data_IF_471756653642
#
_entry.id   IF_471756653642
#
_cell.length_a   1.000
_cell.length_b   1.000
_cell.length_c   1.000
_cell.angle_alpha   90.00
_cell.angle_beta   90.00
_cell.angle_gamma   90.00
#
_symmetry.space_group_name_H-M   'P 1'
#
loop_
_entity.id
_entity.type
_entity.pdbx_description
1 polymer ?
#
# COMPACT_ATOMS: atom_id res chain seq x y z
N UNK A 1 5.21 -26.50 -15.97
CA UNK A 1 3.72 -26.03 -16.52
C UNK A 1 2.96 -24.84 -15.85
N UNK A 2 3.55 -24.56 -14.60
CA UNK A 2 2.92 -23.28 -14.46
C UNK A 2 3.06 -22.16 -14.77
N UNK A 3 4.47 -21.99 -15.32
CA UNK A 3 4.44 -20.33 -16.06
C UNK A 3 4.55 -19.98 -17.12
N UNK A 4 4.16 -21.08 -18.30
CA UNK A 4 3.60 -20.68 -19.24
C UNK A 4 2.28 -19.94 -19.45
N UNK A 5 1.28 -20.67 -18.86
CA UNK A 5 -0.11 -20.45 -18.41
C UNK A 5 -0.22 -18.84 -17.91
N UNK A 6 0.76 -18.47 -17.40
CA UNK A 6 0.54 -17.36 -16.57
C UNK A 6 1.05 -16.24 -17.97
N UNK A 7 2.17 -16.80 -18.74
CA UNK A 7 2.51 -15.44 -19.46
C UNK A 7 1.45 -15.33 -21.01
N UNK A 8 0.77 -16.76 -20.94
CA UNK A 8 -0.42 -16.61 -22.24
C UNK A 8 -1.32 -16.00 -21.50
N UNK A 9 -1.79 -15.99 -20.69
CA UNK A 9 -3.09 -14.91 -19.81
C UNK A 9 -2.72 -13.63 -20.07
N UNK A 10 -1.40 -13.26 -20.00
CA UNK A 10 -1.31 -11.90 -20.07
C UNK A 10 -1.22 -11.48 -21.30
N UNK A 11 -0.34 -12.32 -22.34
CA UNK A 11 -0.35 -11.83 -23.86
C UNK A 11 -2.20 -12.08 -24.12
N UNK A 12 -2.88 -12.74 -23.49
CA UNK A 12 -4.32 -12.85 -24.04
C UNK A 12 -4.83 -11.37 -23.82
N UNK A 13 -4.91 -11.11 -22.48
CA UNK A 13 -5.40 -9.80 -21.62
C UNK A 13 -4.74 -8.37 -23.27
N UNK A 14 -3.32 -8.24 -23.40
CA UNK A 14 -2.85 -7.54 -23.74
C UNK A 14 -3.22 -7.61 -25.73
N UNK A 15 -3.26 -8.56 -25.62
CA UNK A 15 -4.39 -8.67 -27.20
C UNK A 15 -5.62 -8.10 -27.17
N UNK A 16 -6.48 -8.63 -26.31
CA UNK A 16 -7.97 -7.79 -25.77
C UNK A 16 -7.73 -6.23 -26.02
N UNK A 17 -7.29 -5.63 -25.56
CA UNK A 17 -6.95 -4.37 -25.44
C UNK A 17 -6.88 -3.65 -26.96
N UNK A 18 -5.50 -4.21 -27.27
CA UNK A 18 -5.39 -3.69 -28.63
C UNK A 18 -5.89 -3.90 -30.03
N UNK A 19 -6.83 -5.12 -29.64
CA UNK A 19 -8.23 -5.54 -30.77
C UNK A 19 -9.41 -4.84 -30.53
N UNK A 20 -9.55 -3.89 -29.63
CA UNK A 20 -10.62 -3.24 -29.33
C UNK A 20 -10.26 -1.69 -29.90
N UNK A 21 -8.89 -1.40 -30.31
CA UNK A 21 -8.70 0.02 -30.73
C UNK A 21 -8.53 -0.31 -32.51
N UNK A 22 -8.91 -0.99 -32.78
CA UNK A 22 -9.48 -1.43 -34.55
C UNK A 22 -10.77 -1.82 -34.97
N UNK A 23 -11.06 -0.86 -34.93
CA UNK A 23 -12.68 -0.74 -35.87
C UNK A 23 -12.70 0.81 -36.15
N UNK A 24 -12.16 1.13 -37.30
CA UNK A 24 -12.87 2.27 -37.90
C UNK A 24 -13.16 1.18 -39.53
N UNK A 25 -14.65 1.51 -39.56
CA UNK A 25 -15.10 1.57 -41.00
C UNK A 25 -14.67 2.49 -42.10
N UNK A 26 -14.58 2.22 -43.12
CA UNK A 26 -14.35 3.21 -44.06
C UNK A 26 -15.55 3.29 -44.64
N UNK A 27 -16.42 4.72 -45.02
CA UNK A 27 -17.31 5.03 -45.70
C UNK A 27 -17.19 6.68 -45.49
N UNK A 28 -16.71 7.04 -46.50
CA UNK A 28 -17.22 7.51 -47.65
C UNK A 28 -17.83 9.26 -47.44
N UNK A 29 -17.66 10.31 -48.80
CA UNK A 29 -17.76 11.68 -48.50
C UNK A 29 -19.07 11.66 -48.05
N UNK A 30 -19.22 12.99 -47.56
CA UNK A 30 -20.44 13.78 -47.40
C UNK A 30 -20.19 14.45 -46.49
N UNK A 31 -20.46 16.53 -46.82
CA UNK A 31 -20.09 17.44 -45.79
C UNK A 31 -21.11 17.18 -44.58
N UNK A 32 -21.02 17.88 -43.88
CA UNK A 32 -22.25 18.42 -43.44
C UNK A 32 -21.25 18.91 -41.74
N UNK A 33 -21.38 20.76 -41.07
CA UNK A 33 -20.41 21.14 -40.38
C UNK A 33 -21.52 20.58 -39.09
N UNK A 34 -21.05 20.06 -37.95
CA UNK A 34 -21.61 20.31 -37.22
C UNK A 34 -20.29 20.63 -35.76
N UNK A 35 -19.86 21.68 -35.25
CA UNK A 35 -19.00 22.17 -34.25
C UNK A 35 -19.14 20.74 -33.22
N UNK A 36 -18.21 20.04 -32.90
CA UNK A 36 -18.32 19.47 -31.28
C UNK A 36 -17.89 20.31 -30.48
N UNK A 37 -18.94 20.88 -29.31
CA UNK A 37 -18.26 21.19 -28.39
C UNK A 37 -17.57 20.71 -27.25
N UNK A 38 -16.32 21.55 -26.59
CA UNK A 38 -15.67 21.15 -25.93
C UNK A 38 -16.13 20.15 -25.14
N UNK A 39 -15.88 18.97 -24.91
CA UNK A 39 -15.40 18.64 -23.13
C UNK A 39 -15.00 17.17 -23.64
N UNK A 40 -14.23 16.25 -24.65
CA UNK A 40 -13.14 14.85 -24.54
C UNK A 40 -12.01 15.52 -24.87
N UNK A 41 -11.19 16.08 -23.64
CA UNK A 41 -9.94 15.89 -23.94
C UNK A 41 -9.45 14.81 -23.79
N UNK A 42 -8.63 13.93 -24.38
CA UNK A 42 -8.24 12.43 -24.70
C UNK A 42 -7.36 12.40 -23.68
N UNK A 43 -7.30 11.64 -22.98
CA UNK A 43 -6.56 11.09 -21.83
C UNK A 43 -5.15 10.95 -22.44
N UNK A 44 -3.65 11.69 -22.28
CA UNK A 44 -2.52 11.43 -22.66
C UNK A 44 -2.28 10.07 -22.00
N UNK A 45 -1.33 9.53 -22.89
CA UNK A 45 -0.80 8.30 -22.54
C UNK A 45 -0.05 8.04 -21.01
N UNK A 46 0.26 8.91 -21.00
CA UNK A 46 0.71 8.65 -19.12
C UNK A 46 -0.44 8.43 -18.26
N UNK A 47 -1.44 9.33 -18.34
CA UNK A 47 -2.77 8.84 -17.64
C UNK A 47 -3.54 7.83 -17.90
N UNK A 48 -3.54 7.45 -19.19
CA UNK A 48 -4.34 5.94 -19.58
C UNK A 48 -3.42 4.92 -18.90
N UNK A 49 -2.15 5.16 -18.87
CA UNK A 49 -1.16 4.11 -18.31
C UNK A 49 -1.54 4.29 -16.09
N UNK A 50 -1.59 5.16 -16.22
CA UNK A 50 -2.37 5.46 -14.50
C UNK A 50 -3.61 4.51 -14.27
N UNK A 51 -4.40 5.19 -14.77
CA UNK A 51 -5.81 4.69 -14.95
C UNK A 51 -5.98 3.00 -14.90
N UNK A 52 -5.24 2.17 -15.78
CA UNK A 52 -4.63 1.13 -15.87
C UNK A 52 -4.62 0.24 -14.63
N UNK A 53 -3.48 1.02 -14.06
CA UNK A 53 -2.80 0.88 -12.91
C UNK A 53 -3.62 0.82 -11.85
N UNK A 54 -4.70 1.39 -11.65
CA UNK A 54 -5.91 1.80 -10.74
C UNK A 54 -6.47 0.31 -11.02
N UNK A 55 -7.04 0.33 -12.09
CA UNK A 55 -7.63 -0.65 -12.35
C UNK A 55 -7.00 -2.07 -11.77
N UNK A 56 -5.78 -2.02 -11.84
CA UNK A 56 -4.68 -3.57 -11.69
C UNK A 56 -4.96 -3.66 -9.86
N UNK A 57 -5.23 -2.64 -9.32
CA UNK A 57 -5.80 -2.72 -7.52
C UNK A 57 -7.21 -3.67 -7.73
N UNK A 58 -7.84 -3.31 -8.53
CA UNK A 58 -8.86 -4.27 -8.20
C UNK A 58 -8.78 -6.13 -8.37
N UNK A 59 -7.45 -6.25 -9.25
CA UNK A 59 -7.51 -7.36 -9.85
C UNK A 59 -7.49 -8.32 -8.48
N UNK A 60 -7.91 -9.74 -9.03
CA UNK A 60 -7.81 -11.05 -7.87
C UNK A 60 -6.10 -11.06 -7.36
N UNK A 61 -5.12 -10.92 -7.78
CA UNK A 61 -3.46 -11.47 -7.22
C UNK A 61 -3.18 -10.28 -6.94
N UNK A 62 -2.40 -10.47 -6.21
CA UNK A 62 -1.82 -9.93 -4.88
C UNK A 62 -0.33 -9.09 -5.95
N UNK A 63 0.19 -10.08 -6.51
CA UNK A 63 0.99 -9.44 -7.67
C UNK A 63 0.54 -8.25 -8.53
N UNK A 64 -0.45 -8.64 -9.43
CA UNK A 64 -1.32 -7.55 -10.06
C UNK A 64 -1.25 -6.40 -9.34
N UNK A 65 -1.92 -6.45 -8.01
CA UNK A 65 -2.31 -5.01 -6.93
C UNK A 65 -0.90 -4.35 -6.65
N UNK A 66 0.12 -5.02 -6.16
CA UNK A 66 1.05 -4.35 -6.09
C UNK A 66 1.67 -3.92 -6.67
N UNK A 67 2.03 -4.44 -8.40
CA UNK A 67 2.59 -3.63 -9.52
C UNK A 67 1.48 -2.25 -10.02
N UNK A 68 0.48 -2.39 -9.90
CA UNK A 68 -0.71 -1.53 -9.89
C UNK A 68 -0.46 -0.15 -8.47
N UNK A 69 -0.36 -0.45 -7.76
CA UNK A 69 0.74 0.16 -6.69
C UNK A 69 1.40 1.23 -7.35
N UNK A 70 2.97 -0.10 -7.57
CA UNK A 70 3.99 0.46 -7.84
C UNK A 70 3.92 1.76 -8.66
N UNK A 71 3.18 1.31 -9.65
CA UNK A 71 2.90 2.10 -11.10
C UNK A 71 2.14 3.70 -10.77
N UNK A 72 1.24 3.16 -10.33
CA UNK A 72 0.69 4.70 -9.72
C UNK A 72 1.43 5.19 -9.46
N UNK A 73 1.98 5.28 -8.20
CA UNK A 73 2.68 5.71 -6.99
C UNK A 73 4.43 6.54 -7.69
N UNK A 74 4.97 5.56 -8.78
CA UNK A 74 5.95 6.03 -9.73
C UNK A 74 5.37 6.97 -10.62
N UNK A 75 4.67 6.37 -11.00
CA UNK A 75 3.83 7.53 -12.13
C UNK A 75 3.10 9.13 -11.42
N UNK A 76 3.28 8.65 -10.64
CA UNK A 76 3.02 10.45 -9.53
C UNK A 76 4.33 10.90 -9.04
N UNK A 77 5.21 10.73 -9.67
CA UNK A 77 6.69 10.90 -9.55
C UNK A 77 7.50 10.48 -7.99
N UNK A 78 6.97 9.37 -7.24
CA UNK A 78 7.61 8.98 -5.90
C UNK A 78 8.33 7.85 -6.83
N UNK A 79 9.54 7.43 -6.79
CA UNK A 79 10.71 6.41 -7.02
C UNK A 79 10.66 5.47 -6.10
N UNK A 80 10.89 3.98 -6.16
CA UNK A 80 10.61 2.70 -5.19
C UNK A 80 12.55 2.95 -5.06
N UNK A 81 12.40 2.47 -3.55
CA UNK A 81 13.63 2.14 -3.13
C UNK A 81 13.78 1.09 -2.63
N UNK A 82 13.51 0.56 -1.39
CA UNK A 82 13.40 -0.36 -0.96
C UNK A 82 12.15 -1.15 -0.19
N UNK A 83 12.08 -2.95 0.30
CA UNK A 83 10.90 -3.14 0.83
C UNK A 83 10.80 -3.82 1.94
N UNK A 84 11.62 -2.82 2.44
CA UNK A 84 11.61 -3.24 4.14
C UNK A 84 12.12 -1.69 4.78
N UNK A 85 12.10 -1.56 5.80
CA UNK A 85 12.25 -0.30 6.96
C UNK A 85 12.90 -1.03 8.20
N UNK A 86 14.09 -0.32 8.46
CA UNK A 86 14.95 -1.11 9.50
C UNK A 86 14.41 -0.06 10.83
N UNK A 87 13.86 -0.96 11.62
CA UNK A 87 13.36 0.13 13.34
C UNK A 87 14.70 -0.56 14.01
N UNK A 88 14.85 1.24 14.85
CA UNK A 88 16.03 1.25 15.50
C UNK A 88 14.96 1.36 17.10
N UNK A 89 15.82 1.00 17.99
CA UNK A 89 15.52 0.66 19.51
C UNK A 89 17.53 1.26 20.32
N UNK A 90 17.70 1.99 20.84
CA UNK A 90 18.59 2.12 22.20
C UNK A 90 19.67 2.30 20.99
N UNK A 91 19.61 3.30 19.95
CA UNK A 91 20.62 3.58 18.59
C UNK A 91 20.80 2.51 18.10
N UNK A 92 19.88 1.16 17.90
CA UNK A 92 20.61 0.21 17.07
C UNK A 92 19.88 -0.27 16.72
N UNK A 93 19.97 -0.78 15.06
CA UNK A 93 18.56 -1.50 14.56
C UNK A 93 18.39 -2.62 15.12
N UNK A 94 17.01 -2.60 15.59
CA UNK A 94 16.66 -4.31 16.07
C UNK A 94 16.10 -5.07 14.75
N UNK A 95 15.37 -4.69 14.37
CA UNK A 95 14.70 -5.29 12.83
C UNK A 95 14.34 -4.53 11.95
N UNK A 96 14.48 -5.42 10.93
CA UNK A 96 13.66 -4.62 9.52
C UNK A 96 12.09 -5.18 9.38
N UNK A 97 11.44 -4.31 8.98
CA UNK A 97 9.85 -4.21 9.30
C UNK A 97 9.64 -4.16 7.58
N UNK A 98 9.52 -6.05 7.10
CA UNK A 98 8.87 -5.78 5.36
C UNK A 98 8.02 -5.16 5.10
N UNK A 99 8.01 -4.48 4.37
CA UNK A 99 6.94 -3.64 3.72
C UNK A 99 6.64 -3.82 2.07
N UNK A 100 5.45 -3.56 1.26
CA UNK A 100 5.58 -3.66 -0.18
C UNK A 100 5.65 -3.08 -0.99
N UNK A 101 6.33 -2.01 -0.90
CA UNK A 101 7.24 -1.02 -1.11
C UNK A 101 7.69 0.19 -0.50
N UNK A 102 8.68 0.76 0.03
CA UNK A 102 8.83 2.43 0.25
C UNK A 102 9.34 3.15 -1.20
N UNK A 103 8.84 4.69 -0.96
CA UNK A 103 9.12 5.05 -1.81
C UNK A 103 9.67 6.48 -1.16
N UNK A 104 10.63 7.44 -1.63
CA UNK A 104 11.37 8.49 -1.76
C UNK A 104 10.90 9.83 -2.23
N UNK A 105 10.51 10.35 -1.80
CA UNK A 105 10.43 11.88 -3.03
C UNK A 105 11.66 12.66 -2.65
N UNK A 106 12.59 13.20 -3.74
CA UNK A 106 13.56 13.42 -3.99
C UNK A 106 13.17 15.39 -3.33
N UNK A 107 12.03 15.70 -3.59
CA UNK A 107 11.36 17.06 -2.69
C UNK A 107 9.71 16.79 -2.44
N UNK A 108 9.49 17.57 -1.12
CA UNK A 108 8.20 16.95 -0.81
C UNK A 108 8.02 16.12 0.57
N UNK A 109 6.90 15.34 0.80
CA UNK A 109 6.22 14.57 1.66
C UNK A 109 6.92 13.83 2.35
N UNK A 110 8.97 13.62 2.22
CA UNK A 110 9.43 12.78 2.53
C UNK A 110 9.38 11.54 1.99
N UNK A 111 9.13 10.33 2.69
CA UNK A 111 8.93 9.43 2.41
C UNK A 111 7.68 8.46 2.70
N UNK A 112 7.15 7.59 1.83
CA UNK A 112 6.06 7.04 1.77
C UNK A 112 6.06 5.12 2.25
N UNK A 113 5.45 4.26 2.65
CA UNK A 113 5.17 2.98 2.71
C UNK A 113 3.91 2.77 1.95
N UNK A 114 3.93 1.54 1.27
CA UNK A 114 2.81 0.74 0.69
C UNK A 114 3.23 -0.43 1.36
N UNK A 115 1.77 -1.12 1.87
CA UNK A 115 1.61 -2.08 2.34
C UNK A 115 0.55 -3.13 1.70
N UNK A 116 0.53 -4.55 1.82
CA UNK A 116 -0.11 -5.05 1.62
C UNK A 116 -0.41 -5.75 2.84
N UNK A 117 -2.06 -5.78 3.36
CA UNK A 117 -2.28 -6.37 4.62
C UNK A 117 -1.93 -7.87 4.79
N UNK A 118 -2.23 -8.81 3.63
CA UNK A 118 -2.15 -10.15 3.86
C UNK A 118 -0.26 -10.25 4.06
N UNK A 119 0.80 -9.51 3.66
CA UNK A 119 2.01 -9.56 3.72
C UNK A 119 1.94 -9.79 5.33
N UNK A 120 1.07 -8.88 6.14
CA UNK A 120 1.13 -8.48 7.94
C UNK A 120 0.93 -10.25 8.29
N UNK A 121 -0.64 -11.28 7.56
CA UNK A 121 -0.84 -11.84 7.94
C UNK A 121 0.01 -13.29 7.82
N UNK A 122 1.09 -12.69 6.68
CA UNK A 122 2.10 -13.93 6.54
C UNK A 122 3.22 -14.02 7.75
N UNK A 123 3.24 -12.32 7.95
CA UNK A 123 4.73 -12.27 8.86
C UNK A 123 4.40 -12.63 9.85
N UNK A 124 3.10 -12.47 10.62
CA UNK A 124 2.00 -13.28 11.57
C UNK A 124 2.03 -14.93 12.03
N UNK A 125 2.03 -14.95 10.98
CA UNK A 125 2.27 -16.91 10.45
C UNK A 125 3.57 -17.08 10.57
N UNK A 126 4.27 -16.63 10.25
CA UNK A 126 5.98 -16.69 10.45
C UNK A 126 6.24 -16.90 11.61
N UNK A 127 5.81 -15.92 12.94
CA UNK A 127 5.60 -15.51 14.32
C UNK A 127 5.56 -16.74 14.86
N UNK A 128 4.60 -17.28 14.40
CA UNK A 128 3.84 -18.00 14.71
C UNK A 128 4.32 -19.53 14.91
N UNK A 129 5.11 -19.72 13.69
CA UNK A 129 5.91 -20.86 13.66
C UNK A 129 5.16 -22.24 12.37
N UNK A 130 3.62 -21.49 12.44
CA UNK A 130 2.65 -21.75 10.71
C UNK A 130 3.23 -22.18 9.64
N UNK A 131 4.38 -21.37 9.07
CA UNK A 131 4.63 -21.89 7.72
C UNK A 131 5.25 -23.54 6.95
N UNK A 132 5.66 -23.73 7.92
CA UNK A 132 5.52 -25.60 7.82
C UNK A 132 4.51 -26.84 8.44
N UNK A 133 3.72 -25.54 8.58
CA UNK A 133 2.51 -26.50 9.08
C UNK A 133 1.49 -26.75 7.88
N UNK A 134 1.57 -25.65 7.18
CA UNK A 134 0.57 -25.23 5.84
C UNK A 134 -0.78 -24.86 6.41
N UNK A 135 -1.32 -24.80 7.50
CA UNK A 135 -2.33 -24.45 8.01
C UNK A 135 -2.21 -24.38 9.40
N UNK A 136 -3.29 -23.88 10.13
CA UNK A 136 -4.03 -24.14 11.49
C UNK A 136 -4.65 -25.64 11.30
N UNK A 137 -5.67 -25.85 10.72
CA UNK A 137 -5.98 -26.95 10.38
C UNK A 137 -5.44 -28.22 10.69
N UNK A 138 -4.17 -27.96 9.48
CA UNK A 138 -3.27 -29.68 9.18
C UNK A 138 -2.36 -29.28 11.43
N UNK A 139 -2.08 -28.68 11.59
CA UNK A 139 -1.64 -28.33 12.97
C UNK A 139 -2.35 -29.09 14.11
N UNK A 140 -4.17 -28.63 13.92
CA UNK A 140 -5.27 -29.31 14.50
C UNK A 140 -5.29 -30.81 14.45
N UNK A 141 -4.78 -31.18 13.24
CA UNK A 141 -4.95 -32.65 12.63
C UNK A 141 -3.75 -33.60 13.16
N UNK A 142 -2.80 -32.59 13.73
CA UNK A 142 -1.32 -33.57 13.83
C UNK A 142 -0.97 -33.32 15.65
N UNK A 143 -1.17 -32.55 15.72
CA UNK A 143 -1.03 -31.86 17.71
C UNK A 143 -2.20 -30.89 18.06
N UNK A 144 -2.92 -31.27 18.62
CA UNK A 144 -4.36 -30.52 18.95
C UNK A 144 -3.88 -29.75 20.06
N UNK A 145 -3.23 -29.88 21.05
CA UNK A 145 -2.89 -29.26 22.35
C UNK A 145 -1.87 -28.02 21.64
N UNK A 146 -0.81 -28.14 20.53
CA UNK A 146 -0.24 -27.15 20.03
C UNK A 146 -0.85 -26.18 19.41
N UNK A 147 -1.80 -26.36 18.53
CA UNK A 147 -2.27 -26.20 17.80
C UNK A 147 -3.41 -24.86 18.23
N UNK A 148 -4.18 -25.79 19.39
CA UNK A 148 -5.21 -24.99 19.96
C UNK A 148 -4.19 -23.63 21.12
N UNK A 149 -2.97 -23.51 21.33
CA UNK A 149 -1.64 -22.77 21.85
C UNK A 149 -1.61 -21.64 20.67
N UNK A 150 -1.45 -22.00 19.65
CA UNK A 150 -1.00 -21.26 18.69
C UNK A 150 -2.30 -20.56 17.88
N UNK A 151 -3.72 -21.55 18.14
CA UNK A 151 -4.48 -20.33 17.78
C UNK A 151 -5.12 -19.66 18.65
N UNK A 152 -5.10 -19.46 20.10
CA UNK A 152 -5.19 -18.96 20.94
C UNK A 152 -4.45 -17.86 21.04
N UNK A 153 -3.13 -18.00 20.58
CA UNK A 153 -1.53 -16.63 20.49
C UNK A 153 -2.31 -16.05 18.78
N UNK A 154 -2.91 -16.54 17.99
CA UNK A 154 -2.84 -15.66 16.83
C UNK A 154 -4.27 -14.59 17.18
N UNK A 155 -5.07 -15.37 17.73
CA UNK A 155 -6.18 -14.43 18.20
C UNK A 155 -5.44 -13.36 19.40
N UNK A 156 -4.57 -13.56 19.73
CA UNK A 156 -4.42 -12.61 20.83
C UNK A 156 -3.45 -11.60 20.08
N UNK A 157 -2.88 -12.04 18.78
CA UNK A 157 -2.07 -10.83 17.99
C UNK A 157 -2.78 -10.49 16.81
N UNK A 158 -4.00 -10.90 16.48
CA UNK A 158 -4.66 -10.37 15.09
C UNK A 158 -5.67 -9.34 15.74
N UNK A 159 -5.55 -8.12 15.06
CA UNK A 159 -6.74 -6.73 15.48
C UNK A 159 -7.97 -6.95 14.98
N UNK A 160 -9.21 -6.67 15.97
CA UNK A 160 -10.52 -7.03 15.70
C UNK A 160 -10.85 -6.55 14.03
N UNK A 161 -9.75 -5.34 13.53
CA UNK A 161 -10.25 -4.69 12.25
C UNK A 161 -8.97 -4.71 11.68
N UNK A 162 -8.63 -5.62 10.33
CA UNK A 162 -7.18 -5.80 9.68
C UNK A 162 -6.38 -4.04 9.33
N UNK A 163 -7.29 -3.08 9.38
CA UNK A 163 -6.91 -2.10 9.07
C UNK A 163 -6.38 -1.02 9.89
N UNK A 164 -6.98 -1.33 11.50
CA UNK A 164 -6.26 -1.16 12.77
C UNK A 164 -5.03 -2.19 13.26
N UNK A 165 -4.39 -2.79 12.18
CA UNK A 165 -2.89 -3.53 12.97
C UNK A 165 -1.91 -2.71 13.26
N UNK A 166 -1.41 -3.48 14.31
CA UNK A 166 -0.32 -2.77 15.23
C UNK A 166 0.89 -3.10 14.30
N UNK A 167 0.68 -3.51 13.47
CA UNK A 167 1.91 -3.88 12.59
C UNK A 167 2.17 -2.33 11.71
N UNK A 168 1.22 -1.67 11.81
CA UNK A 168 0.91 -0.59 10.81
C UNK A 168 1.62 0.44 11.54
N UNK A 169 1.45 0.52 12.56
CA UNK A 169 1.94 1.78 13.53
C UNK A 169 3.90 1.65 13.53
N UNK A 170 4.16 0.59 13.94
CA UNK A 170 5.48 -0.31 13.30
C UNK A 170 6.09 0.37 12.10
N UNK A 171 4.94 0.46 11.12
CA UNK A 171 6.02 1.20 9.85
C UNK A 171 5.67 2.54 9.64
N UNK A 172 4.71 2.88 10.39
CA UNK A 172 4.96 4.34 10.65
C UNK A 172 5.53 5.18 11.12
N UNK A 173 6.39 4.17 12.49
CA UNK A 173 7.36 4.48 13.48
C UNK A 173 8.58 4.71 12.58
N UNK A 174 9.30 3.04 11.74
CA UNK A 174 9.95 3.18 11.33
C UNK A 174 10.25 3.89 10.26
N UNK A 175 9.38 4.51 9.21
CA UNK A 175 9.46 5.41 8.25
C UNK A 175 9.55 7.23 9.14
N UNK A 176 9.19 7.36 10.26
CA UNK A 176 9.73 8.68 10.93
C UNK A 176 11.20 8.30 11.50
N UNK A 177 11.75 7.13 11.65
CA UNK A 177 13.25 6.97 12.28
C UNK A 177 14.02 7.34 10.88
N UNK A 178 13.99 6.74 9.97
CA UNK A 178 13.96 7.08 8.70
C UNK A 178 14.09 8.45 8.25
N UNK A 179 13.20 9.31 8.32
CA UNK A 179 13.14 10.28 7.84
C UNK A 179 14.32 11.49 9.08
N UNK A 180 13.98 11.23 9.99
CA UNK A 180 15.06 12.03 10.85
C UNK A 180 16.00 11.83 10.44
N UNK A 181 16.47 10.65 10.00
CA UNK A 181 18.04 10.44 10.02
C UNK A 181 18.36 10.78 9.01
N UNK A 182 17.85 11.18 7.93
CA UNK A 182 17.87 11.97 6.37
C UNK A 182 17.60 13.51 6.43
N UNK A 183 16.81 14.12 7.31
CA UNK A 183 16.37 15.27 7.39
C UNK A 183 17.24 16.34 8.75
N UNK A 184 17.74 15.38 9.77
CA UNK A 184 18.14 15.85 10.94
C UNK A 184 16.74 15.87 11.89
N UNK A 185 16.94 16.51 13.32
CA UNK A 185 16.13 16.51 14.21
C UNK A 185 15.36 17.68 14.34
N UNK A 186 13.82 17.70 13.88
CA UNK A 186 12.95 18.00 13.10
C UNK A 186 12.37 17.67 15.00
N UNK A 187 11.05 18.48 15.01
CA UNK A 187 10.12 18.62 16.32
C UNK A 187 9.15 17.12 16.33
N UNK A 188 8.21 16.89 15.36
CA UNK A 188 7.82 16.03 14.94
C UNK A 188 7.73 15.39 13.81
N UNK A 189 7.99 14.12 12.93
CA UNK A 189 7.97 13.62 12.17
C UNK A 189 7.02 13.05 11.17
N UNK A 190 6.06 13.94 10.18
CA UNK A 190 4.72 13.60 9.74
C UNK A 190 4.98 12.13 8.60
N UNK A 191 4.53 10.84 8.72
CA UNK A 191 4.80 9.82 8.14
C UNK A 191 3.55 9.70 7.41
N UNK A 192 3.71 8.54 6.58
CA UNK A 192 2.24 8.08 5.51
C UNK A 192 2.63 7.28 4.82
N UNK A 193 1.42 6.75 4.48
CA UNK A 193 1.51 5.06 4.47
C UNK A 193 0.25 4.61 3.61
N UNK A 194 0.49 3.83 2.48
CA UNK A 194 -1.35 3.44 2.14
C UNK A 194 -1.14 1.74 2.04
N UNK A 195 -2.21 1.14 2.16
CA UNK A 195 -2.43 0.04 2.49
C UNK A 195 -3.63 -0.37 1.86
N UNK A 196 -3.28 -1.68 1.11
CA UNK A 196 -4.01 -2.61 0.53
C UNK A 196 -5.08 -3.83 1.19
N UNK A 197 -6.04 -3.92 1.62
CA UNK A 197 -6.19 -4.75 2.53
C UNK A 197 -6.54 -6.55 1.48
N UNK A 198 -6.66 -6.98 1.83
CA UNK A 198 -6.23 -8.73 1.64
C UNK A 198 -7.97 -9.23 1.89
N UNK A 199 -8.84 -9.01 0.44
CA UNK A 199 -10.16 -9.61 0.76
C UNK A 199 -10.18 -10.71 -0.06
N UNK A 200 -10.57 -12.19 0.00
CA UNK A 200 -10.97 -13.07 -0.63
C UNK A 200 -12.03 -12.35 -1.57
N UNK A 201 -12.55 -11.16 -1.20
CA UNK A 201 -13.45 -10.87 -1.98
C UNK A 201 -12.79 -9.44 -2.37
N UNK A 202 -12.40 -9.39 -3.68
CA UNK A 202 -12.01 -7.82 -4.44
C UNK A 202 -12.09 -6.71 -3.77
N UNK A 203 -11.50 -6.29 -2.80
CA UNK A 203 -11.52 -5.07 -1.95
C UNK A 203 -11.50 -3.61 -3.21
N UNK A 204 -12.80 -3.32 -2.82
CA UNK A 204 -13.18 -2.09 -4.01
C UNK A 204 -12.42 -0.90 -2.52
N UNK A 205 -11.52 -0.83 -1.80
CA UNK A 205 -10.74 0.04 -1.11
C UNK A 205 -9.91 0.19 -1.04
N UNK A 206 -8.70 0.88 -0.60
CA UNK A 206 -7.66 1.37 -0.80
C UNK A 206 -7.71 2.04 0.96
N UNK A 207 -6.27 1.87 1.71
CA UNK A 207 -6.39 2.97 2.89
C UNK A 207 -5.14 3.39 3.07
N UNK A 208 -5.21 4.92 3.10
CA UNK A 208 -4.33 5.95 3.53
C UNK A 208 -4.19 6.16 4.86
N UNK A 209 -2.81 6.12 5.58
CA UNK A 209 -2.81 5.89 6.57
C UNK A 209 -1.72 7.35 6.85
N UNK A 210 -1.97 8.37 7.93
CA UNK A 210 -1.45 9.37 8.56
C UNK A 210 -0.79 9.55 10.15
N UNK A 211 0.58 9.81 10.29
CA UNK A 211 1.06 10.11 11.52
C UNK A 211 1.45 11.20 11.97
N UNK A 212 1.62 12.03 12.68
CA UNK A 212 2.62 12.79 13.40
C UNK A 212 3.49 12.44 14.54
N UNK A 213 4.69 12.27 14.60
CA UNK A 213 5.31 11.33 15.57
C UNK A 213 6.09 12.22 16.38
N UNK A 214 5.74 12.39 17.41
CA UNK A 214 6.59 14.04 18.00
C UNK A 214 7.89 12.99 18.35
N UNK A 215 8.89 14.50 18.57
CA UNK A 215 10.22 14.17 18.75
C UNK A 215 10.23 13.12 20.17
N UNK A 216 9.72 14.05 21.28
CA UNK A 216 9.85 13.11 22.30
C UNK A 216 9.53 11.48 22.03
N UNK A 217 8.79 11.02 21.52
CA UNK A 217 8.58 10.10 21.33
C UNK A 217 10.19 9.35 20.66
N UNK A 218 10.20 9.54 19.56
CA UNK A 218 11.21 9.33 18.71
C UNK A 218 12.66 9.58 19.32
N UNK A 219 12.60 10.60 20.48
CA UNK A 219 13.90 10.43 21.44
C UNK A 219 14.04 9.11 22.29
N UNK A 220 12.72 8.85 22.89
CA UNK A 220 12.49 7.64 23.65
C UNK A 220 12.78 6.21 22.97
N UNK A 221 12.73 6.03 22.07
CA UNK A 221 12.83 4.97 21.36
C UNK A 221 14.63 5.16 21.31
N UNK A 222 15.08 5.91 20.41
CA UNK A 222 16.93 6.02 20.65
C UNK A 222 17.54 5.78 21.73
N UNK A 223 16.70 6.55 22.82
CA UNK A 223 17.43 6.34 24.35
C UNK A 223 16.32 5.82 24.93
N UNK A 224 16.09 4.43 25.32
CA UNK A 224 14.78 4.00 26.24
C UNK A 224 15.27 4.16 27.76
N UNK A 225 16.74 4.22 27.82
CA UNK A 225 17.14 4.17 29.77
C UNK A 225 17.20 5.84 30.21
N UNK A 226 16.75 7.04 29.33
CA UNK A 226 16.47 8.73 30.11
C UNK A 226 15.22 8.51 30.12
N UNK A 227 15.00 8.69 31.23
CA UNK A 227 13.33 8.70 32.06
C UNK A 227 12.90 10.08 31.48
N UNK A 228 11.74 10.27 30.92
CA UNK A 228 10.90 11.34 29.88
C UNK A 228 9.53 10.58 29.59
N UNK A 229 8.73 12.08 29.60
CA UNK A 229 7.45 11.64 29.18
C UNK A 229 7.55 11.35 28.03
N UNK A 230 6.07 10.55 27.42
CA UNK A 230 5.85 9.89 25.77
C UNK A 230 4.94 10.09 25.88
N UNK A 231 4.44 11.17 24.51
CA UNK A 231 3.27 11.49 23.75
C UNK A 231 3.12 10.55 23.40
N UNK A 232 1.68 10.91 23.45
CA UNK A 232 0.71 9.83 22.57
C UNK A 232 1.11 10.01 21.00
N UNK A 233 0.59 8.96 20.11
CA UNK A 233 0.69 8.76 18.95
C UNK A 233 -0.49 8.09 18.06
N UNK A 234 -0.81 9.64 17.84
CA UNK A 234 -2.37 9.31 16.72
C UNK A 234 -2.16 8.59 15.67
N UNK A 235 -2.68 7.93 15.18
CA UNK A 235 -2.84 7.39 13.66
C UNK A 235 -4.25 7.59 13.04
N UNK A 236 -4.22 8.39 11.95
CA UNK A 236 -5.55 8.66 10.90
C UNK A 236 -5.47 7.93 10.02
N UNK A 237 -6.26 7.27 9.65
CA UNK A 237 -6.47 6.53 8.08
C UNK A 237 -7.94 6.79 8.02
N UNK A 238 -7.81 6.80 6.48
CA UNK A 238 -9.47 6.97 5.80
C UNK A 238 -9.39 6.22 4.38
N UNK A 239 -10.16 5.60 3.88
CA UNK A 239 -10.52 4.51 2.79
C UNK A 239 -10.97 5.25 1.58
N UNK A 240 -10.54 4.92 0.10
CA UNK A 240 -10.69 5.28 -1.00
C UNK A 240 -11.52 4.48 -1.50
N UNK A 241 -12.13 4.72 -2.37
CA UNK A 241 -13.20 3.52 -3.29
C UNK A 241 -12.41 3.60 -4.57
N UNK A 242 -12.09 1.96 -4.78
CA UNK A 242 -11.51 1.94 -6.14
C UNK A 242 -12.16 2.07 -7.42
N UNK A 243 -13.78 2.05 -7.20
CA UNK A 243 -14.72 1.74 -8.29
C UNK A 243 -14.52 2.35 -9.35
N UNK A 244 -13.95 3.28 -9.14
CA UNK A 244 -14.06 4.91 -9.88
C UNK A 244 -12.93 5.05 -10.00
N UNK A 245 -12.29 4.68 -11.27
CA UNK A 245 -10.44 4.89 -11.47
C UNK A 245 -9.91 6.34 -11.33
N UNK A 246 -11.05 6.97 -11.75
CA UNK A 246 -10.31 8.65 -12.16
C UNK A 246 -10.53 9.19 -11.26
N UNK A 247 -11.76 8.62 -9.84
CA UNK A 247 -11.65 9.63 -8.90
C UNK A 247 -10.29 9.29 -7.74
N UNK A 248 -10.63 8.42 -7.69
CA UNK A 248 -9.53 7.16 -6.97
C UNK A 248 -8.31 7.98 -7.28
N UNK A 249 -7.36 7.80 -8.79
CA UNK A 249 -6.48 8.62 -9.16
C UNK A 249 -6.52 10.04 -8.18
N UNK A 250 -7.31 10.48 -8.65
CA UNK A 250 -7.19 12.21 -7.75
C UNK A 250 -7.10 12.27 -6.63
N UNK A 251 -7.76 11.01 -5.73
CA UNK A 251 -7.62 11.14 -4.33
C UNK A 251 -6.01 10.64 -3.71
N UNK A 252 -5.16 9.94 -4.61
CA UNK A 252 -4.12 9.23 -4.91
C UNK A 252 -3.19 10.46 -5.23
N UNK A 253 -3.35 11.56 -6.03
CA UNK A 253 -2.84 12.74 -6.19
C UNK A 253 -2.51 13.44 -5.52
N UNK A 254 -3.46 14.00 -4.24
CA UNK A 254 -3.89 14.88 -3.04
C UNK A 254 -3.78 14.13 -1.92
N UNK A 255 -3.69 12.99 -2.04
CA UNK A 255 -2.66 12.30 -0.75
C UNK A 255 -1.11 12.81 -0.72
N UNK A 256 -0.42 12.26 -1.64
CA UNK A 256 0.62 12.76 -2.24
C UNK A 256 0.91 13.54 -2.39
N UNK A 257 0.53 14.96 -2.60
CA UNK A 257 0.51 16.20 -3.02
C UNK A 257 0.48 17.39 -0.99
N UNK A 258 -0.54 16.14 -0.12
CA UNK A 258 -0.38 16.33 1.17
C UNK A 258 -1.74 17.48 1.67
N UNK A 259 -2.54 17.56 0.86
CA UNK A 259 -3.52 17.95 0.47
C UNK A 259 -4.70 17.90 1.04
N UNK A 260 -4.76 16.14 1.41
CA UNK A 260 -5.72 15.78 2.26
C UNK A 260 -5.99 16.00 3.38
N UNK A 261 -5.64 16.88 4.22
CA UNK A 261 -6.02 17.24 5.13
C UNK A 261 -7.14 18.61 5.44
N UNK A 262 -8.22 18.22 4.94
CA UNK A 262 -9.68 18.93 4.90
C UNK A 262 -10.64 17.83 5.07
N UNK A 263 -11.20 16.88 5.67
CA UNK A 263 -12.43 16.56 5.17
C UNK A 263 -12.96 16.13 7.26
N UNK A 264 -12.96 17.49 7.52
CA UNK A 264 -13.88 17.33 8.77
C UNK A 264 -14.24 16.33 9.56
N UNK A 265 -14.20 16.30 11.03
CA UNK A 265 -15.07 16.42 12.01
C UNK A 265 -15.44 14.76 12.52
#
# INVERSE_FOLDING_TARGET
MYRKEQREGAERFYRLITQSSRSVPAASDGQAEDTPTADDAALTPSEFNLWCAVARLRAQYEWSQRNGMIDIIEGLGLPRTVDYLTLYYGGRAVDDIPTSAVFKAETGPGRLAFIHLRKIEKIRDKHLGLKHARSLDKLFAKNKPVATRTFKKLQRLQPAVETEDPYIAGILIALAQEQRQARGRASAERVRAIALPYLKHFSTKAYFYTACIPKAFLDRLERPWEAGECDEVTVRYGGISLKDEEAALQCFRKFLDGTVHRTDE
#
